data_IF_069698981732
#
_entry.id   IF_069698981732
#
_cell.length_a   1.000
_cell.length_b   1.000
_cell.length_c   1.000
_cell.angle_alpha   90.00
_cell.angle_beta   90.00
_cell.angle_gamma   90.00
#
_symmetry.space_group_name_H-M   'P 1'
#
loop_
_entity.id
_entity.type
_entity.pdbx_description
1 polymer ?
#
# COMPACT_ATOMS: atom_id res chain seq x y z
N UNK A 1 -5.43 11.61 -15.16
CA UNK A 1 -4.83 10.57 -15.86
C UNK A 1 -5.97 9.34 -15.08
N UNK A 2 -6.54 8.66 -16.49
CA UNK A 2 -7.41 7.66 -15.85
C UNK A 2 -6.92 5.81 -15.66
N UNK A 3 -5.82 5.99 -16.09
CA UNK A 3 -4.97 4.24 -16.44
C UNK A 3 -5.58 4.02 -15.11
N UNK A 4 -5.85 3.92 -14.15
CA UNK A 4 -5.81 3.14 -13.06
C UNK A 4 -7.13 2.50 -12.45
N UNK A 5 -8.16 3.63 -13.10
CA UNK A 5 -9.66 3.34 -12.39
C UNK A 5 -10.40 1.62 -11.84
N UNK A 6 -10.28 1.05 -13.10
CA UNK A 6 -10.35 -0.36 -12.65
C UNK A 6 -9.68 -1.26 -12.80
N UNK A 7 -8.30 -1.09 -12.45
CA UNK A 7 -7.40 -2.10 -12.00
C UNK A 7 -7.45 -2.13 -10.45
N UNK A 8 -7.03 -3.27 -9.95
CA UNK A 8 -6.57 -3.51 -8.41
C UNK A 8 -5.51 -2.55 -8.24
N UNK A 9 -5.33 -1.84 -7.47
CA UNK A 9 -4.26 -0.78 -6.32
C UNK A 9 -3.27 -2.19 -5.37
N UNK A 10 -2.35 -2.62 -5.74
CA UNK A 10 -1.39 -2.50 -4.63
C UNK A 10 -0.62 -2.36 -4.45
N UNK A 11 0.05 -1.69 -3.06
CA UNK A 11 1.37 -0.96 -2.53
C UNK A 11 2.51 -2.30 -2.27
N UNK A 12 3.20 -1.93 -2.75
CA UNK A 12 4.76 -2.89 -2.45
C UNK A 12 5.35 -1.74 -1.57
N UNK A 13 5.95 -2.65 0.00
CA UNK A 13 6.65 -1.73 0.81
C UNK A 13 7.77 -2.69 1.14
N UNK A 14 8.83 -2.30 1.14
CA UNK A 14 10.32 -3.02 1.81
C UNK A 14 10.87 -2.15 3.26
N UNK A 15 11.29 -2.95 4.23
CA UNK A 15 11.56 -2.15 5.36
C UNK A 15 11.11 -1.21 5.99
N UNK A 16 10.91 -0.10 6.21
CA UNK A 16 10.48 0.88 6.79
C UNK A 16 9.32 1.61 5.42
N UNK A 17 9.33 1.49 4.20
CA UNK A 17 8.33 1.46 3.01
C UNK A 17 7.60 0.63 3.72
N UNK A 18 7.38 -0.67 4.30
CA UNK A 18 6.59 -1.47 5.02
C UNK A 18 5.35 -0.36 5.58
N UNK A 19 6.04 0.18 6.47
CA UNK A 19 5.29 0.41 7.58
C UNK A 19 4.71 1.90 6.83
N UNK A 20 5.38 2.76 5.70
CA UNK A 20 4.66 3.53 5.28
C UNK A 20 3.46 3.09 4.37
N UNK A 21 3.85 1.88 3.55
CA UNK A 21 2.75 1.21 2.90
C UNK A 21 1.37 1.12 3.64
N UNK A 22 1.67 0.71 5.21
CA UNK A 22 -0.06 0.03 5.96
C UNK A 22 -0.68 2.08 6.48
N UNK A 23 0.39 2.88 6.44
CA UNK A 23 0.15 3.99 6.70
C UNK A 23 -0.92 4.91 5.75
N UNK A 24 -0.36 4.33 4.45
CA UNK A 24 -1.14 5.03 3.02
C UNK A 24 -2.30 4.40 3.00
N UNK A 25 -2.31 2.73 3.31
CA UNK A 25 -3.86 2.28 3.04
C UNK A 25 -4.44 2.49 4.11
N UNK A 26 -3.95 2.73 5.28
CA UNK A 26 -5.24 2.83 6.18
C UNK A 26 -5.91 4.76 5.97
N UNK A 27 -5.13 5.19 5.53
CA UNK A 27 -5.26 6.86 5.00
C UNK A 27 -6.29 6.95 4.01
N UNK A 28 -6.23 6.06 2.79
CA UNK A 28 -7.34 5.97 2.10
C UNK A 28 -7.35 4.47 1.78
N UNK A 29 -8.50 3.50 3.07
CA UNK A 29 -8.65 2.26 2.73
C UNK A 29 -9.41 1.82 1.47
N UNK A 30 -10.42 2.71 0.86
CA UNK A 30 -11.41 2.30 -0.39
C UNK A 30 -10.64 2.62 -1.81
N UNK A 31 -9.26 3.38 -1.26
CA UNK A 31 -8.34 3.63 -2.55
C UNK A 31 -7.50 2.32 -3.11
N UNK A 32 -6.83 1.28 -2.05
CA UNK A 32 -6.13 0.58 -2.05
C UNK A 32 -6.39 -0.74 -1.73
N UNK A 33 -6.28 -1.33 -2.60
CA UNK A 33 -7.28 -3.34 -2.54
C UNK A 33 -6.11 -4.11 -1.46
N UNK A 34 -4.81 -3.67 -1.47
CA UNK A 34 -4.16 -4.29 -0.57
C UNK A 34 -2.88 -3.82 -0.66
N UNK A 35 -1.61 -4.54 0.34
CA UNK A 35 -0.31 -4.20 0.15
C UNK A 35 0.45 -5.23 0.56
N UNK A 36 1.45 -5.87 -0.28
CA UNK A 36 2.10 -6.46 -0.30
C UNK A 36 3.65 -6.25 0.79
N UNK A 37 4.36 -6.73 1.67
CA UNK A 37 5.10 -6.47 2.58
C UNK A 37 6.41 -7.25 2.67
N UNK A 38 7.39 -6.87 2.42
CA UNK A 38 8.91 -7.21 2.66
C UNK A 38 9.54 -6.78 4.16
N UNK A 39 10.06 -7.28 4.98
CA UNK A 39 10.56 -7.27 6.15
C UNK A 39 10.41 -5.84 6.68
N UNK A 40 9.21 -5.56 7.14
CA UNK A 40 8.41 -4.77 7.22
C UNK A 40 8.94 -4.35 8.61
N UNK A 41 9.31 -3.00 8.39
CA UNK A 41 9.34 -3.01 10.25
C UNK A 41 7.84 -2.76 11.04
N UNK A 42 7.80 -3.34 11.82
CA UNK A 42 6.81 -4.19 13.08
C UNK A 42 6.81 -3.02 14.27
N UNK A 43 7.63 -1.58 14.23
CA UNK A 43 7.56 -1.15 15.42
C UNK A 43 6.51 -0.40 15.64
#
# INVERSE_FOLDING_TARGET
>A
RMENKNKMRFLLGESMGGAVALLLHKKQPSFWDGAVLVAPMCK
#
